data_IF_588867474743
#
_entry.id   IF_588867474743
#
_cell.length_a   1.000
_cell.length_b   1.000
_cell.length_c   1.000
_cell.angle_alpha   90.00
_cell.angle_beta   90.00
_cell.angle_gamma   90.00
#
_symmetry.space_group_name_H-M   'P 1'
#
loop_
_entity.id
_entity.type
_entity.pdbx_description
1 polymer ?
#
# COMPACT_ATOMS: atom_id res chain seq x y z
N UNK A 1 -0.93 -16.49 -4.89
CA UNK A 1 -0.61 -15.11 -4.16
C UNK A 1 -2.09 -14.34 -3.94
N UNK A 2 -2.53 -14.07 -5.15
CA UNK A 2 -3.95 -13.32 -4.90
C UNK A 2 -5.36 -14.10 -4.11
N UNK A 3 -5.41 -15.46 -4.29
CA UNK A 3 -6.82 -16.06 -3.64
C UNK A 3 -6.11 -16.52 -2.14
N UNK A 4 -4.73 -16.15 -1.63
CA UNK A 4 -4.30 -16.00 -0.25
C UNK A 4 -4.67 -14.58 0.49
N UNK A 5 -4.46 -13.67 -0.69
CA UNK A 5 -4.64 -12.48 -0.19
C UNK A 5 -6.15 -12.18 -0.33
N UNK A 6 -7.25 -12.35 -1.02
CA UNK A 6 -8.60 -12.82 -0.88
C UNK A 6 -9.23 -13.28 0.08
N UNK A 7 -8.31 -14.57 0.68
CA UNK A 7 -8.21 -14.92 2.18
C UNK A 7 -7.69 -13.99 3.36
N UNK A 8 -6.81 -13.64 3.23
CA UNK A 8 -6.43 -12.68 4.61
C UNK A 8 -6.96 -11.09 4.56
N UNK A 9 -7.74 -11.16 3.68
CA UNK A 9 -8.53 -9.52 3.32
C UNK A 9 -9.66 -9.84 3.65
N UNK A 10 -10.46 -11.15 4.04
CA UNK A 10 -11.68 -11.83 4.00
C UNK A 10 -12.61 -11.17 2.73
N UNK A 11 -12.06 -11.34 1.87
CA UNK A 11 -12.59 -10.60 0.70
C UNK A 11 -13.95 -11.91 0.38
N UNK A 12 -13.58 -13.17 0.01
CA UNK A 12 -14.15 -14.28 -0.35
C UNK A 12 -13.55 -15.10 0.09
N UNK A 13 -14.31 -16.67 0.41
CA UNK A 13 -13.89 -17.43 0.67
C UNK A 13 -12.90 -18.41 -0.60
N UNK A 14 -11.77 -18.66 -0.22
CA UNK A 14 -10.48 -19.49 -1.16
C UNK A 14 -10.00 -20.91 -1.12
N UNK A 15 -9.87 -21.25 -1.62
CA UNK A 15 -9.35 -23.01 -0.95
C UNK A 15 -7.66 -22.56 -0.94
N UNK A 16 -6.95 -21.52 -0.99
CA UNK A 16 -5.48 -20.96 -0.91
C UNK A 16 -5.34 -20.25 0.53
N UNK A 17 -4.85 -20.69 1.54
CA UNK A 17 -4.92 -20.51 2.82
C UNK A 17 -3.63 -19.85 3.50
N UNK A 18 -2.75 -20.21 2.64
CA UNK A 18 -1.20 -20.46 2.86
C UNK A 18 -0.36 -19.51 1.58
N UNK A 19 0.80 -19.01 2.36
CA UNK A 19 0.87 -18.28 1.39
C UNK A 19 2.17 -19.24 0.94
N UNK A 20 1.92 -19.80 -0.24
CA UNK A 20 2.81 -20.42 -1.26
C UNK A 20 2.90 -20.28 -2.47
N UNK A 21 3.97 -19.09 -2.99
CA UNK A 21 4.17 -18.25 -3.79
C UNK A 21 5.65 -17.90 -4.45
N UNK A 22 6.06 -18.46 -5.95
CA UNK A 22 7.39 -17.70 -6.12
C UNK A 22 7.58 -16.26 -5.57
N UNK A 23 6.72 -15.66 -5.45
CA UNK A 23 6.63 -13.82 -5.33
C UNK A 23 7.03 -13.98 -3.75
N UNK A 24 8.21 -12.41 -3.76
CA UNK A 24 8.73 -12.90 -2.71
C UNK A 24 7.43 -11.23 -2.10
N UNK A 25 7.30 -11.68 -0.62
CA UNK A 25 6.64 -10.86 0.29
C UNK A 25 7.78 -10.25 1.86
N UNK A 26 7.68 -9.16 1.96
CA UNK A 26 8.33 -8.60 2.95
C UNK A 26 7.69 -7.47 4.04
N UNK A 27 7.64 -8.16 5.02
CA UNK A 27 6.99 -6.61 6.07
C UNK A 27 8.41 -6.02 6.59
N UNK A 28 8.56 -4.70 6.68
CA UNK A 28 9.49 -3.62 7.31
C UNK A 28 8.55 -3.28 8.30
N UNK A 29 9.53 -3.28 9.57
CA UNK A 29 9.10 -2.34 10.85
C UNK A 29 9.63 -0.97 10.53
N UNK A 30 10.27 -0.39 9.50
CA UNK A 30 10.52 1.09 9.48
C UNK A 30 9.81 1.29 8.33
N UNK A 31 9.41 2.42 7.66
CA UNK A 31 9.20 2.71 6.29
C UNK A 31 9.93 2.94 5.41
N UNK A 32 11.57 3.92 5.74
CA UNK A 32 12.67 4.09 5.45
C UNK A 32 13.59 3.24 4.59
N UNK A 33 13.12 1.48 5.61
CA UNK A 33 14.12 0.52 5.26
C UNK A 33 13.04 -0.22 4.10
N UNK A 34 11.95 0.18 3.86
CA UNK A 34 11.11 -0.28 2.77
C UNK A 34 11.75 0.57 1.82
N UNK A 35 11.54 1.69 1.80
CA UNK A 35 11.55 2.62 1.03
C UNK A 35 13.21 2.46 -0.06
N UNK A 36 14.25 2.01 0.48
CA UNK A 36 15.46 1.69 0.45
C UNK A 36 15.52 0.30 -0.27
N UNK A 37 14.70 -0.26 0.70
CA UNK A 37 15.01 -1.90 -0.84
C UNK A 37 14.07 -1.86 -1.79
N UNK A 38 12.94 -0.93 -1.83
CA UNK A 38 12.19 -0.47 -3.33
C UNK A 38 13.23 0.06 -4.08
N UNK A 39 14.01 1.15 -3.70
CA UNK A 39 14.80 1.84 -4.48
C UNK A 39 15.80 0.88 -5.20
N UNK A 40 16.37 -0.17 -4.55
CA UNK A 40 17.29 -0.76 -5.13
C UNK A 40 16.74 -1.97 -5.55
N UNK A 41 15.52 -2.54 -6.00
CA UNK A 41 14.95 -3.24 -6.88
C UNK A 41 14.39 -2.62 -7.86
N UNK A 42 14.07 -0.99 -7.74
CA UNK A 42 13.88 -0.15 -8.90
C UNK A 42 14.93 0.15 -10.02
N UNK A 43 15.84 0.15 -9.09
CA UNK A 43 17.89 0.07 -9.87
C UNK A 43 18.04 -0.81 -11.01
N UNK A 44 17.43 -2.66 -10.14
CA UNK A 44 17.71 -3.81 -10.30
C UNK A 44 16.62 -4.07 -12.41
N UNK A 45 15.18 -3.72 -11.70
CA UNK A 45 14.07 -3.91 -12.46
C UNK A 45 14.20 -2.71 -13.65
N UNK A 46 15.14 -2.07 -13.88
CA UNK A 46 15.33 -0.81 -14.27
C UNK A 46 14.23 0.18 -14.75
N UNK A 47 13.51 0.55 -13.46
CA UNK A 47 12.61 1.33 -13.43
C UNK A 47 11.43 1.12 -13.18
N UNK A 48 11.15 -0.44 -12.70
CA UNK A 48 9.89 -0.74 -12.41
C UNK A 48 9.09 -1.33 -11.37
N UNK A 49 9.66 -0.42 -10.38
CA UNK A 49 9.02 -0.51 -8.72
C UNK A 49 8.59 0.81 -8.87
N UNK A 50 7.48 0.96 -7.99
CA UNK A 50 7.38 2.21 -7.51
C UNK A 50 6.50 1.73 -5.68
N UNK A 51 6.53 2.90 -4.97
CA UNK A 51 5.68 2.88 -3.60
C UNK A 51 4.16 3.40 -3.74
N UNK A 52 2.74 3.15 -2.70
CA UNK A 52 1.92 3.25 -3.06
C UNK A 52 1.50 2.97 -1.27
N UNK A 53 0.44 4.20 -1.29
CA UNK A 53 -0.06 4.16 0.13
C UNK A 53 -1.66 4.20 0.27
N UNK A 54 -2.35 3.63 1.42
CA UNK A 54 -3.68 4.30 1.70
C UNK A 54 -3.75 5.87 1.56
N UNK A 55 -4.85 6.02 1.20
CA UNK A 55 -5.19 7.51 1.37
C UNK A 55 -5.49 7.90 2.50
N UNK A 56 -4.31 7.91 3.89
CA UNK A 56 -4.40 8.49 5.03
C UNK A 56 -4.04 9.85 4.66
N UNK A 57 -3.22 10.49 4.15
CA UNK A 57 -2.87 11.91 4.26
C UNK A 57 -3.41 13.21 3.39
N UNK A 58 -3.49 14.17 3.80
CA UNK A 58 -4.31 15.08 3.18
C UNK A 58 -2.87 15.09 1.56
N UNK A 59 -3.24 15.54 0.36
CA UNK A 59 -3.01 15.51 -1.08
C UNK A 59 -2.81 16.97 -1.16
N UNK A 60 -1.60 17.97 -1.03
CA UNK A 60 -1.75 19.31 -1.09
C UNK A 60 -1.42 20.03 -2.39
N UNK A 61 -1.53 21.33 -2.61
CA UNK A 61 -1.13 21.85 -4.27
C UNK A 61 0.10 22.03 -4.00
N UNK A 62 1.10 21.64 -5.05
CA UNK A 62 2.48 22.16 -5.26
C UNK A 62 2.57 23.06 -4.33
N UNK A 63 4.31 23.65 -4.34
CA UNK A 63 4.22 25.03 -3.92
C UNK A 63 4.36 25.79 -4.69
N UNK A 64 4.40 26.68 -4.82
CA UNK A 64 4.91 28.37 -5.49
C UNK A 64 5.64 28.02 -6.74
N UNK A 65 6.76 26.99 -6.37
CA UNK A 65 8.01 26.70 -7.12
C UNK A 65 7.70 25.58 -8.06
N UNK A 66 6.88 25.51 -7.66
CA UNK A 66 6.48 23.91 -8.69
C UNK A 66 6.72 22.67 -7.54
N UNK A 67 7.71 22.61 -6.12
CA UNK A 67 7.63 21.79 -5.74
C UNK A 67 6.67 20.63 -4.90
N UNK A 68 6.64 19.83 -4.65
CA UNK A 68 5.26 18.95 -3.79
C UNK A 68 5.97 19.07 -2.79
N UNK A 69 4.65 18.59 -1.97
CA UNK A 69 4.76 18.89 -0.65
C UNK A 69 5.04 17.23 0.21
N UNK A 70 5.19 17.52 1.30
CA UNK A 70 5.87 15.71 1.80
C UNK A 70 4.51 15.78 2.36
N UNK A 71 3.86 15.53 2.19
CA UNK A 71 2.05 14.94 2.77
C UNK A 71 1.97 13.79 3.58
N UNK A 72 2.89 12.25 2.65
CA UNK A 72 2.95 11.22 3.26
C UNK A 72 4.19 11.31 4.34
N UNK A 73 3.67 11.26 5.67
CA UNK A 73 4.38 11.50 7.01
C UNK A 73 4.25 10.19 7.88
N UNK A 74 5.43 9.97 8.24
CA UNK A 74 5.14 8.68 9.20
C UNK A 74 6.75 8.85 9.95
N UNK A 75 6.43 9.82 11.36
CA UNK A 75 7.48 9.85 12.09
C UNK A 75 8.09 10.70 11.35
N UNK A 76 9.56 10.54 11.18
CA UNK A 76 10.15 11.46 10.57
C UNK A 76 10.33 11.01 8.77
N UNK A 77 10.08 10.18 8.64
CA UNK A 77 9.84 9.36 7.01
C UNK A 77 8.69 10.11 6.46
N UNK A 78 8.91 10.94 5.19
CA UNK A 78 8.03 11.90 4.50
C UNK A 78 7.92 12.13 2.74
N UNK A 79 6.76 11.59 2.36
CA UNK A 79 7.29 11.47 0.88
C UNK A 79 6.17 12.34 0.32
N UNK A 80 5.95 13.15 -1.19
CA UNK A 80 4.93 13.47 -1.43
C UNK A 80 4.09 12.43 -2.16
N UNK A 81 2.67 12.76 -2.51
CA UNK A 81 2.07 12.22 -3.46
C UNK A 81 2.29 12.43 -4.91
N UNK A 82 2.39 11.64 -5.81
CA UNK A 82 2.27 11.61 -7.14
C UNK A 82 1.44 13.13 -7.72
N UNK A 83 2.25 13.87 -8.79
CA UNK A 83 1.79 14.93 -9.47
C UNK A 83 0.41 14.87 -10.02
N UNK A 84 -0.69 15.73 -9.35
CA UNK A 84 -1.95 15.16 -9.87
C UNK A 84 -2.36 15.75 -11.29
N UNK A 85 -1.55 16.82 -11.86
CA UNK A 85 -1.57 16.58 -13.17
C UNK A 85 -0.63 16.11 -14.26
N UNK A 86 0.00 15.16 -13.44
CA UNK A 86 0.80 13.83 -14.24
C UNK A 86 0.84 12.74 -14.03
N UNK A 87 0.08 12.34 -13.21
CA UNK A 87 -0.35 11.03 -12.45
C UNK A 87 0.05 9.81 -13.57
N UNK A 88 0.10 10.10 -14.84
CA UNK A 88 0.26 8.66 -15.32
C UNK A 88 1.93 8.35 -15.96
N UNK A 89 2.47 10.04 -15.46
CA UNK A 89 4.41 9.77 -14.99
C UNK A 89 4.49 8.95 -14.35
N UNK A 90 3.89 9.15 -13.41
CA UNK A 90 4.33 8.37 -12.06
C UNK A 90 4.79 7.32 -12.06
N UNK A 91 4.40 6.18 -12.73
CA UNK A 91 4.46 4.96 -12.99
C UNK A 91 5.73 5.13 -14.21
N UNK A 92 5.90 5.92 -14.75
CA UNK A 92 7.40 5.54 -16.31
C UNK A 92 8.46 6.74 -15.99
N UNK A 93 7.99 7.44 -15.56
CA UNK A 93 9.49 8.26 -15.61
C UNK A 93 10.20 8.13 -13.65
N UNK A 94 11.60 8.51 -13.93
CA UNK A 94 11.84 7.74 -12.93
C UNK A 94 12.01 8.62 -11.44
N UNK A 95 11.38 9.78 -11.50
CA UNK A 95 11.10 10.78 -10.73
C UNK A 95 9.66 9.91 -9.86
N UNK A 96 8.94 8.95 -10.64
CA UNK A 96 8.04 8.72 -9.66
C UNK A 96 8.51 7.71 -8.85
N UNK A 97 9.77 7.13 -8.49
CA UNK A 97 10.52 6.76 -7.29
C UNK A 97 9.99 7.53 -6.17
N UNK A 98 10.41 8.75 -6.35
CA UNK A 98 10.39 9.83 -5.14
C UNK A 98 9.03 10.54 -4.81
N UNK A 99 7.60 9.79 -5.38
CA UNK A 99 6.46 10.01 -5.57
C UNK A 99 5.53 8.86 -4.40
N UNK A 100 4.98 9.00 -4.18
CA UNK A 100 3.49 7.72 -3.57
C UNK A 100 2.57 7.16 -4.80
N UNK A 101 2.41 6.74 -4.86
CA UNK A 101 0.94 6.33 -5.44
C UNK A 101 0.22 6.33 -4.43
N UNK A 102 -1.30 6.48 -5.53
CA UNK A 102 -2.62 6.63 -4.92
C UNK A 102 -3.29 5.28 -5.41
N UNK A 103 -4.15 4.37 -5.38
CA UNK A 103 -5.12 3.79 -5.68
C UNK A 103 -5.77 3.91 -7.18
N UNK A 104 -5.88 4.97 -7.36
CA UNK A 104 -6.50 5.79 -8.47
C UNK A 104 -5.87 5.50 -9.87
N UNK A 105 -4.49 5.86 -9.22
CA UNK A 105 -3.20 5.93 -10.24
C UNK A 105 -2.82 4.71 -10.36
N UNK A 106 -2.61 3.61 -9.07
CA UNK A 106 -1.79 2.36 -9.17
C UNK A 106 -2.91 1.05 -10.13
N UNK A 107 -4.21 1.18 -9.93
CA UNK A 107 -5.43 1.01 -10.46
C UNK A 107 -4.80 0.32 -12.36
N UNK A 108 -4.82 -0.30 -12.85
CA UNK A 108 -4.27 -1.03 -14.75
C UNK A 108 -3.20 -0.51 -14.85
N UNK A 109 -2.11 -0.41 -13.71
CA UNK A 109 -0.70 -0.18 -14.09
C UNK A 109 -0.09 -1.98 -13.28
N UNK A 110 1.31 -2.38 -13.69
CA UNK A 110 1.76 -2.80 -13.11
C UNK A 110 3.21 -3.16 -12.87
N UNK A 111 4.15 -3.53 -11.88
CA UNK A 111 5.16 -3.37 -11.74
C UNK A 111 5.84 -4.85 -11.07
N UNK A 112 7.19 -4.83 -11.37
CA UNK A 112 8.22 -6.02 -10.58
C UNK A 112 8.08 -5.82 -9.19
N UNK A 113 8.33 -4.77 -8.59
CA UNK A 113 7.94 -4.81 -7.53
C UNK A 113 7.27 -3.66 -6.73
N UNK A 114 6.92 -3.99 -5.82
CA UNK A 114 5.92 -2.92 -5.03
C UNK A 114 5.91 -2.63 -3.62
N UNK A 115 5.99 -1.71 -3.06
CA UNK A 115 6.31 -0.63 -1.41
C UNK A 115 5.15 -0.26 -1.63
N UNK A 116 4.36 -1.23 -0.44
CA UNK A 116 3.16 -0.84 0.06
C UNK A 116 2.91 -0.05 1.31
N UNK A 117 2.66 1.05 1.62
CA UNK A 117 2.29 1.60 2.71
C UNK A 117 0.51 1.49 3.43
N UNK A 118 0.71 0.69 4.05
CA UNK A 118 -0.72 0.37 4.66
C UNK A 118 -1.30 1.15 5.74
N UNK A 119 -1.90 1.75 5.44
CA UNK A 119 -2.74 2.70 6.41
C UNK A 119 -3.36 2.14 7.33
N UNK A 120 -3.40 3.40 8.19
CA UNK A 120 -4.61 3.04 9.43
C UNK A 120 -6.01 3.61 9.12
N UNK A 121 -6.58 3.48 8.07
CA UNK A 121 -7.67 3.58 7.65
C UNK A 121 -8.52 1.76 7.30
N UNK A 122 -8.04 0.83 7.74
CA UNK A 122 -8.30 -0.19 7.84
C UNK A 122 -7.43 -1.00 8.32
N UNK A 123 -8.21 -1.20 9.26
CA UNK A 123 -6.91 -2.10 10.71
C UNK A 123 -7.83 -3.41 11.00
N UNK A 124 -7.00 -4.67 11.33
CA UNK A 124 -7.36 -5.43 11.84
C UNK A 124 -7.65 -5.84 13.51
N UNK A 125 -8.67 -6.07 14.28
CA UNK A 125 -8.93 -5.81 14.80
C UNK A 125 -8.52 -7.32 16.06
N UNK A 126 -7.26 -7.72 16.73
CA UNK A 126 -7.53 -8.86 16.83
C UNK A 126 -8.45 -8.99 18.28
N UNK A 127 -9.04 -8.67 18.71
CA UNK A 127 -9.48 -8.97 20.25
C UNK A 127 -10.62 -8.74 19.93
N UNK A 128 -11.49 -8.74 18.53
CA UNK A 128 -12.45 -9.65 18.12
C UNK A 128 -12.32 -10.39 16.67
N UNK A 129 -10.93 -10.67 16.05
CA UNK A 129 -10.99 -11.00 15.19
C UNK A 129 -11.41 -10.27 13.89
N UNK A 130 -11.90 -9.06 13.67
CA UNK A 130 -12.31 -8.81 12.45
C UNK A 130 -11.28 -7.46 11.54
N UNK A 131 -11.76 -7.32 10.56
CA UNK A 131 -11.51 -6.24 10.31
C UNK A 131 -12.29 -4.88 10.26
N UNK A 132 -11.57 -4.03 10.83
CA UNK A 132 -12.59 -2.64 10.99
C UNK A 132 -12.30 -1.56 9.64
N UNK A 133 -13.17 -0.79 9.45
CA UNK A 133 -12.85 0.30 8.88
C UNK A 133 -12.96 1.21 9.80
N UNK A 134 -12.08 2.40 9.48
CA UNK A 134 -11.30 3.75 10.09
C UNK A 134 -11.54 4.88 9.66
N UNK A 135 -12.76 5.66 9.11
CA UNK A 135 -12.99 6.00 7.51
C UNK A 135 -12.70 7.61 8.18
N UNK A 136 -12.15 8.04 9.43
CA UNK A 136 -11.83 9.02 10.35
C UNK A 136 -10.15 9.49 10.17
N UNK A 137 -9.62 8.03 9.65
CA UNK A 137 -8.23 8.19 9.07
C UNK A 137 -7.89 8.25 7.75
N UNK A 138 -8.94 7.81 6.77
CA UNK A 138 -9.25 8.67 5.06
C UNK A 138 -9.20 9.90 5.09
N UNK A 139 -8.11 10.07 4.35
CA UNK A 139 -8.65 11.42 3.62
C UNK A 139 -9.30 11.92 1.74
N UNK A 140 -9.38 10.30 1.51
CA UNK A 140 -10.12 10.31 0.21
C UNK A 140 -11.52 10.26 0.64
N UNK A 141 -11.76 11.65 -0.40
CA UNK A 141 -13.12 11.85 -0.47
C UNK A 141 -14.18 11.32 -0.90
N UNK A 142 -13.76 10.14 -1.75
CA UNK A 142 -15.18 9.19 -2.55
C UNK A 142 -15.64 8.27 -1.05
N UNK A 143 -14.66 7.92 -0.18
CA UNK A 143 -15.42 7.36 1.43
C UNK A 143 -16.11 8.11 1.93
N UNK A 144 -17.36 7.52 1.90
CA UNK A 144 -18.73 8.00 2.57
C UNK A 144 -19.01 7.01 4.12
N UNK A 145 -18.63 8.17 4.74
CA UNK A 145 -18.86 8.01 6.03
C UNK A 145 -19.98 6.35 6.43
N UNK A 146 -20.86 6.99 5.93
CA UNK A 146 -21.74 6.27 6.82
C UNK A 146 -22.16 5.10 5.36
N UNK A 147 -21.86 4.63 4.40
CA UNK A 147 -21.61 3.71 3.47
C UNK A 147 -21.75 2.19 4.17
N UNK A 148 -22.52 1.45 4.57
CA UNK A 148 -22.40 0.27 4.76
C UNK A 148 -21.64 -0.90 4.74
N UNK A 149 -20.96 0.02 2.77
CA UNK A 149 -20.39 -0.96 2.43
C UNK A 149 -18.08 -0.60 2.47
N UNK A 150 -18.57 0.16 3.26
CA UNK A 150 -17.06 1.06 3.62
C UNK A 150 -15.64 -0.20 3.71
N UNK A 151 -16.33 -1.07 4.43
CA UNK A 151 -15.66 -2.11 5.01
C UNK A 151 -14.95 -2.83 3.68
N UNK A 152 -15.46 -3.00 3.00
CA UNK A 152 -15.50 -3.74 1.65
C UNK A 152 -14.64 -2.73 0.50
N UNK A 153 -15.28 -2.08 0.50
CA UNK A 153 -14.90 -0.81 -0.53
C UNK A 153 -13.08 -0.61 0.20
N UNK A 154 -12.89 -0.76 1.38
CA UNK A 154 -11.57 -0.95 1.53
C UNK A 154 -10.61 -1.72 1.72
N UNK A 155 -10.60 -3.15 1.88
CA UNK A 155 -10.72 -4.50 1.33
C UNK A 155 -10.14 -4.35 0.26
N UNK A 156 -10.86 -3.69 -0.78
CA UNK A 156 -10.94 -4.04 -2.09
C UNK A 156 -9.64 -2.59 -2.42
N UNK A 157 -9.45 -1.30 -1.88
CA UNK A 157 -8.46 -0.66 -2.13
C UNK A 157 -7.00 -1.05 -1.55
N UNK A 158 -6.84 -2.05 -0.64
CA UNK A 158 -5.67 -2.72 -0.76
C UNK A 158 -5.57 -3.82 -1.36
N UNK A 159 -6.71 -4.30 -1.44
CA UNK A 159 -6.39 -5.50 -2.40
C UNK A 159 -5.55 -5.34 -3.76
N UNK A 160 -5.93 -3.90 -4.26
CA UNK A 160 -5.51 -3.50 -5.66
C UNK A 160 -4.21 -3.16 -4.90
N UNK A 161 -3.71 -2.07 -3.94
CA UNK A 161 -2.32 -1.89 -4.24
C UNK A 161 -1.57 -3.00 -3.92
N UNK A 162 -1.93 -3.94 -3.08
CA UNK A 162 -0.85 -5.58 -3.24
C UNK A 162 -0.89 -6.02 -3.87
N UNK A 163 -2.08 -6.29 -4.82
CA UNK A 163 -1.86 -7.02 -6.58
C UNK A 163 -1.37 -6.03 -7.60
N UNK A 164 -0.23 -5.28 -7.36
CA UNK A 164 -0.12 -4.54 -8.54
C UNK A 164 1.51 -4.64 -9.15
N UNK A 165 2.81 -5.83 -8.46
CA UNK A 165 3.57 -6.13 -8.30
C UNK A 165 3.02 -8.03 -8.86
N UNK A 166 4.63 -8.24 -9.27
CA UNK A 166 4.29 -9.56 -9.90
C UNK A 166 5.84 -10.52 -9.50
N UNK A 167 6.98 -9.62 -9.01
CA UNK A 167 7.84 -10.18 -8.63
C UNK A 167 7.75 -10.15 -7.04
N UNK A 168 7.37 -9.16 -6.37
CA UNK A 168 7.51 -8.84 -5.03
C UNK A 168 6.75 -7.79 -4.12
N UNK A 169 6.29 -8.07 -3.14
CA UNK A 169 5.80 -6.85 -2.61
C UNK A 169 6.06 -6.58 -1.28
N UNK A 170 6.10 -5.16 -0.89
CA UNK A 170 6.65 -5.06 0.23
C UNK A 170 6.07 -4.36 1.16
N UNK A 171 5.84 -4.52 2.52
CA UNK A 171 4.62 -3.73 3.25
C UNK A 171 5.48 -3.37 4.47
N UNK A 172 4.51 -1.85 4.80
CA UNK A 172 5.12 -1.04 5.97
C UNK A 172 3.42 -0.85 6.43
N UNK A 173 3.06 -1.33 7.53
CA UNK A 173 2.19 -1.13 8.45
C UNK A 173 2.35 -0.30 9.53
N UNK A 174 1.07 0.85 9.09
CA UNK A 174 0.75 2.12 10.47
C UNK A 174 0.19 1.60 11.39
N UNK A 175 -0.74 0.12 11.75
CA UNK A 175 -1.53 -0.43 12.53
C UNK A 175 -0.25 -1.87 12.68
N UNK A 176 -0.34 -1.98 14.09
CA UNK A 176 1.05 -2.73 14.56
C UNK A 176 0.09 -3.81 14.96
N UNK A 177 -1.11 -4.05 14.73
CA UNK A 177 -2.09 -5.30 15.50
C UNK A 177 -2.36 -6.15 13.63
N UNK A 178 -2.56 -4.84 13.10
CA UNK A 178 -2.60 -5.57 11.43
C UNK A 178 -1.45 -6.30 11.07
N UNK A 179 -0.24 -5.65 11.25
CA UNK A 179 1.20 -5.95 10.76
C UNK A 179 1.42 -7.21 11.04
N UNK A 180 0.90 -7.81 13.17
CA UNK A 180 1.28 -9.15 13.65
C UNK A 180 -0.32 -10.05 12.77
N UNK A 181 -1.35 -9.62 12.42
CA UNK A 181 -2.02 -10.70 11.93
C UNK A 181 -1.98 -11.00 10.60
N UNK A 182 -0.96 -9.94 9.49
CA UNK A 182 -0.22 -10.49 8.33
C UNK A 182 0.74 -11.55 8.42
N UNK A 183 2.05 -11.04 9.29
CA UNK A 183 2.90 -11.80 9.63
C UNK A 183 2.49 -13.29 10.42
N UNK A 184 1.38 -13.72 10.51
CA UNK A 184 0.96 -15.01 11.36
C UNK A 184 0.11 -15.63 10.62
N UNK A 185 -0.07 -14.92 9.33
CA UNK A 185 -0.18 -15.54 7.92
C UNK A 185 0.66 -16.12 6.97
N UNK A 186 2.05 -15.64 7.24
CA UNK A 186 3.53 -16.08 6.67
C UNK A 186 3.78 -17.22 7.06
N UNK A 187 5.09 -18.22 6.04
CA UNK A 187 5.35 -19.18 6.67
C UNK A 187 6.54 -18.69 7.12
N UNK A 188 6.96 -19.17 8.64
CA UNK A 188 7.90 -18.89 9.18
C UNK A 188 8.87 -18.57 8.84
N UNK A 189 10.00 -17.97 9.00
CA UNK A 189 11.62 -18.00 7.99
C UNK A 189 12.58 -18.59 8.76
N UNK A 190 12.02 -20.15 8.67
CA UNK A 190 13.37 -20.40 9.27
C UNK A 190 14.79 -19.91 9.07
#
# INVERSE_FOLDING_TARGET
YLQWLDHILEIRDTEITEFDTKMSLRIFDDPRDMYNEIQKRNLESNNKSRIVAGFCWPWSNPNTDGTLVNDVKIGDFEMPWEKKNQFWKWAIDKSGMDQVGTVYTAQGMEFDHIGVIFGNDLVYDTSVKEWRAKPENSFDSQIKRNNPELLNHLKNVYRVLLSRAHKGVYIYFMDKETEKYFKSHLPEII
#
